data_IF_348445219377
#
_entry.id   IF_348445219377
#
_cell.length_a   1.000
_cell.length_b   1.000
_cell.length_c   1.000
_cell.angle_alpha   90.00
_cell.angle_beta   90.00
_cell.angle_gamma   90.00
#
_symmetry.space_group_name_H-M   'P 1'
#
loop_
_entity.id
_entity.type
_entity.pdbx_description
1 polymer ?
#
# COMPACT_ATOMS: atom_id res chain seq x y z
N UNK A 1 7.94 8.87 -17.19
CA UNK A 1 6.58 8.87 -16.47
C UNK A 1 6.02 7.72 -17.52
N UNK A 2 5.15 6.89 -16.88
CA UNK A 2 3.89 6.45 -17.51
C UNK A 2 2.81 6.76 -16.61
N UNK A 3 1.87 6.60 -17.75
CA UNK A 3 0.38 7.59 -17.82
C UNK A 3 -0.49 6.12 -17.79
N UNK A 4 -1.51 6.31 -16.72
CA UNK A 4 -2.55 5.32 -16.81
C UNK A 4 -4.04 6.11 -16.89
N UNK A 5 -5.14 5.91 -17.60
CA UNK A 5 -5.88 6.25 -17.10
C UNK A 5 -7.39 4.95 -16.61
N UNK A 6 -7.55 5.74 -15.62
CA UNK A 6 -8.46 5.04 -14.75
C UNK A 6 -10.19 6.11 -15.03
N UNK A 7 -11.15 4.92 -15.12
CA UNK A 7 -12.32 5.34 -15.30
C UNK A 7 -13.54 5.64 -14.19
N UNK A 8 -13.70 6.68 -13.76
CA UNK A 8 -14.33 6.83 -12.57
C UNK A 8 -15.74 6.92 -12.97
N UNK A 9 -16.60 6.25 -12.70
CA UNK A 9 -18.00 6.35 -13.12
C UNK A 9 -19.02 7.28 -11.88
N UNK A 10 -19.22 8.34 -12.25
CA UNK A 10 -20.15 8.71 -10.97
C UNK A 10 -21.58 8.98 -11.33
N UNK A 11 -22.97 8.64 -9.96
CA UNK A 11 -24.13 8.77 -9.72
C UNK A 11 -24.32 10.51 -10.35
N UNK A 12 -25.02 10.88 -10.88
CA UNK A 12 -25.56 12.53 -11.42
C UNK A 12 -26.01 12.77 -10.54
N UNK A 13 -27.07 11.76 -9.97
CA UNK A 13 -28.06 12.61 -8.51
C UNK A 13 -28.18 11.10 -7.91
N UNK A 14 -28.18 10.45 -6.40
CA UNK A 14 -28.43 9.84 -5.59
C UNK A 14 -29.84 8.85 -5.71
N UNK A 15 -30.65 9.47 -6.31
CA UNK A 15 -32.01 9.02 -6.90
C UNK A 15 -32.24 8.61 -8.54
N UNK A 16 -31.53 8.59 -9.32
CA UNK A 16 -31.20 8.26 -10.47
C UNK A 16 -30.06 7.08 -10.86
N UNK A 17 -30.29 5.90 -11.39
CA UNK A 17 -29.41 5.25 -12.32
C UNK A 17 -28.64 5.88 -12.79
N UNK A 18 -28.76 6.94 -13.55
CA UNK A 18 -27.65 8.04 -14.40
C UNK A 18 -26.41 7.85 -14.19
N UNK A 19 -25.56 7.82 -14.73
CA UNK A 19 -23.99 8.14 -14.55
C UNK A 19 -23.41 8.63 -15.40
N UNK A 20 -22.04 9.42 -15.10
CA UNK A 20 -21.13 9.92 -15.98
C UNK A 20 -19.85 9.45 -15.68
N UNK A 21 -18.86 9.76 -16.54
CA UNK A 21 -17.45 8.84 -16.53
C UNK A 21 -16.88 9.97 -16.40
N UNK A 22 -16.06 10.24 -15.80
CA UNK A 22 -14.37 11.03 -15.25
C UNK A 22 -13.74 10.65 -15.78
N UNK A 23 -12.92 10.62 -16.61
CA UNK A 23 -11.26 10.15 -16.70
C UNK A 23 -9.92 10.62 -15.83
N UNK A 24 -9.47 10.01 -14.65
CA UNK A 24 -8.40 10.32 -14.21
C UNK A 24 -6.81 9.92 -14.73
N UNK A 25 -6.33 10.73 -14.73
CA UNK A 25 -5.30 9.95 -15.18
C UNK A 25 -4.21 9.80 -14.01
N UNK A 26 -3.19 8.55 -14.03
CA UNK A 26 -2.35 8.51 -12.96
C UNK A 26 -1.06 8.72 -13.24
N UNK A 27 -0.16 9.50 -13.07
CA UNK A 27 0.76 9.71 -13.75
C UNK A 27 2.29 8.71 -12.20
N UNK A 28 2.84 8.03 -13.28
CA UNK A 28 3.87 7.25 -12.45
C UNK A 28 5.14 7.73 -12.73
N UNK A 29 6.43 8.20 -11.94
CA UNK A 29 7.23 8.32 -12.45
C UNK A 29 8.76 7.39 -11.45
N UNK A 30 9.82 7.65 -11.96
CA UNK A 30 10.86 6.82 -11.22
C UNK A 30 10.64 7.12 -9.23
N UNK A 31 10.27 8.02 -9.09
CA UNK A 31 10.18 8.27 -7.88
C UNK A 31 8.82 8.02 -7.06
N UNK A 32 8.09 7.34 -7.77
CA UNK A 32 6.61 7.15 -7.10
C UNK A 32 5.48 7.76 -8.43
N UNK A 33 4.80 7.71 -7.36
CA UNK A 33 3.17 8.28 -8.20
C UNK A 33 2.43 9.98 -7.86
N UNK A 34 2.81 10.70 -9.05
CA UNK A 34 1.73 11.68 -8.67
C UNK A 34 1.01 11.78 -8.12
N UNK A 35 0.82 12.81 -6.64
CA UNK A 35 -0.32 12.51 -5.87
C UNK A 35 -0.72 14.11 -5.80
N UNK A 36 0.12 15.06 -5.51
CA UNK A 36 -0.28 16.49 -5.74
C UNK A 36 0.49 17.23 -6.53
N UNK A 37 -0.20 18.04 -6.52
CA UNK A 37 0.83 19.93 -7.04
C UNK A 37 0.08 20.69 -5.98
N UNK A 38 1.62 21.73 -5.68
CA UNK A 38 1.42 22.94 -4.94
C UNK A 38 2.44 24.09 -5.54
N UNK A 39 1.77 25.13 -5.61
CA UNK A 39 3.05 25.95 -6.56
C UNK A 39 3.92 25.92 -7.56
N UNK A 40 3.03 25.27 -8.49
CA UNK A 40 3.75 24.83 -9.66
C UNK A 40 4.65 23.64 -9.99
N UNK A 41 4.97 23.17 -8.59
CA UNK A 41 5.50 21.80 -8.26
C UNK A 41 4.66 20.69 -8.01
N UNK A 42 5.13 19.23 -8.88
CA UNK A 42 4.54 17.89 -8.52
C UNK A 42 5.21 17.27 -7.09
N UNK A 43 4.44 16.97 -6.57
CA UNK A 43 4.96 15.78 -6.00
C UNK A 43 4.46 14.27 -5.70
N UNK A 44 5.80 13.39 -5.66
CA UNK A 44 5.40 11.99 -5.91
C UNK A 44 5.67 11.25 -4.77
N UNK A 45 4.76 10.31 -4.06
CA UNK A 45 4.62 9.67 -3.55
C UNK A 45 5.42 8.32 -3.75
N UNK A 46 6.79 7.68 -2.89
CA UNK A 46 7.40 6.47 -3.00
C UNK A 46 6.80 6.22 -1.35
N UNK A 47 5.87 5.16 -2.09
CA UNK A 47 5.53 4.27 -0.91
C UNK A 47 5.86 2.48 -0.82
N UNK A 48 6.18 1.91 -0.41
CA UNK A 48 6.66 0.34 0.03
C UNK A 48 5.42 -0.78 -0.28
N UNK A 49 4.15 0.40 -0.43
CA UNK A 49 2.96 -0.52 -0.54
C UNK A 49 2.37 -0.38 -1.61
N UNK A 50 3.34 0.19 -2.71
CA UNK A 50 3.17 -0.08 -4.22
C UNK A 50 4.44 -1.20 -4.87
N UNK A 51 5.35 -2.12 -3.86
CA UNK A 51 5.83 -2.73 -4.54
C UNK A 51 5.36 -4.05 -4.59
N UNK A 52 5.42 -4.83 -5.75
CA UNK A 52 4.31 -5.37 -6.04
C UNK A 52 5.32 -7.12 -5.52
N UNK A 53 6.32 -6.87 -4.87
CA UNK A 53 6.76 -8.31 -4.46
C UNK A 53 6.35 -8.31 -3.13
N UNK A 54 5.64 -7.22 -2.23
CA UNK A 54 5.67 -6.96 -1.12
C UNK A 54 3.95 -7.12 -1.12
N UNK A 55 3.69 -7.89 0.53
CA UNK A 55 2.45 -8.34 0.72
C UNK A 55 1.96 -8.39 2.05
N UNK A 56 1.44 -7.52 2.97
CA UNK A 56 1.27 -7.05 4.03
C UNK A 56 0.17 -8.22 4.72
N UNK A 57 -0.62 -8.42 3.72
CA UNK A 57 -1.58 -9.73 4.65
C UNK A 57 -0.90 -10.96 4.20
N UNK A 58 0.15 -11.46 3.33
CA UNK A 58 1.13 -12.63 3.77
C UNK A 58 1.65 -12.09 4.72
N UNK A 59 2.45 -11.40 5.04
CA UNK A 59 3.44 -10.98 6.15
C UNK A 59 2.82 -11.37 7.56
N UNK A 60 1.34 -10.82 7.88
CA UNK A 60 0.61 -11.19 9.01
C UNK A 60 -0.16 -12.50 8.87
N UNK A 61 -0.31 -13.11 7.70
CA UNK A 61 -0.52 -14.87 7.54
C UNK A 61 0.41 -15.46 8.06
N UNK A 62 1.79 -15.32 7.90
CA UNK A 62 2.88 -16.03 8.05
C UNK A 62 3.00 -15.79 9.66
N UNK A 63 3.15 -14.37 10.09
CA UNK A 63 3.42 -14.08 11.48
C UNK A 63 2.28 -15.12 12.46
N UNK A 64 1.40 -15.82 12.19
CA UNK A 64 0.57 -16.50 13.05
C UNK A 64 0.98 -17.98 13.11
N UNK A 65 1.99 -18.36 12.23
CA UNK A 65 2.39 -19.82 12.26
C UNK A 65 3.75 -19.62 12.46
N UNK A 66 4.57 -18.39 12.53
CA UNK A 66 6.25 -18.10 13.38
C UNK A 66 5.96 -18.89 15.22
N UNK A 67 7.07 -19.87 15.11
CA UNK A 67 7.05 -20.35 16.14
C UNK A 67 8.60 -19.67 16.85
N UNK A 68 9.07 -18.95 16.56
CA UNK A 68 9.78 -18.62 16.85
C UNK A 68 10.31 -17.02 16.94
N UNK A 69 11.35 -16.96 17.08
CA UNK A 69 12.17 -15.13 16.38
C UNK A 69 12.47 -15.12 14.97
N UNK A 70 13.36 -16.12 13.96
CA UNK A 70 13.75 -15.83 12.87
C UNK A 70 12.43 -16.33 12.08
N UNK A 71 11.82 -16.80 12.18
CA UNK A 71 10.64 -17.09 11.63
C UNK A 71 9.71 -15.67 11.41
N UNK A 72 9.15 -15.22 12.81
CA UNK A 72 8.86 -13.98 12.91
C UNK A 72 9.43 -12.99 11.90
N UNK A 73 10.75 -13.03 12.12
CA UNK A 73 10.93 -11.94 11.37
C UNK A 73 11.41 -12.45 10.18
N UNK A 74 10.94 -13.20 9.52
CA UNK A 74 11.22 -13.67 8.15
C UNK A 74 9.83 -13.46 7.68
N UNK A 75 8.55 -13.94 8.01
CA UNK A 75 7.36 -13.45 8.00
C UNK A 75 7.02 -11.87 7.38
N UNK A 76 7.89 -11.17 8.50
CA UNK A 76 7.92 -9.44 8.24
C UNK A 76 8.52 -9.29 7.49
N UNK A 77 9.50 -10.13 6.36
CA UNK A 77 10.29 -9.56 5.04
C UNK A 77 9.20 -9.18 4.23
N UNK A 78 8.25 -9.54 4.07
CA UNK A 78 7.10 -9.29 3.02
C UNK A 78 5.83 -7.91 3.25
N UNK A 79 6.00 -7.47 4.56
CA UNK A 79 5.48 -6.58 5.09
C UNK A 79 5.49 -5.04 4.17
N UNK A 80 4.94 -4.39 3.84
CA UNK A 80 4.85 -3.36 2.97
C UNK A 80 3.86 -2.39 2.84
N UNK A 81 2.59 -2.55 3.81
CA UNK A 81 1.89 -1.54 4.35
C UNK A 81 2.27 -0.53 5.31
N UNK A 82 1.51 0.31 5.40
CA UNK A 82 1.69 1.07 6.58
C UNK A 82 3.04 0.77 7.82
N UNK A 83 3.97 2.21 7.47
CA UNK A 83 4.62 1.29 8.57
C UNK A 83 4.38 1.57 10.01
N UNK A 84 5.14 0.70 10.93
CA UNK A 84 4.37 -0.05 11.74
C UNK A 84 5.95 -0.57 13.13
N UNK A 85 5.67 -0.17 14.44
CA UNK A 85 6.77 -0.82 15.32
C UNK A 85 6.65 -2.51 15.69
N UNK A 86 7.12 -3.53 15.85
CA UNK A 86 6.68 -4.69 15.62
C UNK A 86 7.30 -5.07 17.21
N UNK A 87 6.68 -5.57 18.01
CA UNK A 87 7.44 -6.17 19.39
C UNK A 87 7.26 -7.71 19.76
N UNK A 88 8.52 -8.37 19.98
CA UNK A 88 8.47 -10.53 19.97
C UNK A 88 8.33 -10.71 21.59
N UNK A 89 8.08 -11.56 21.82
CA UNK A 89 8.12 -12.12 22.28
C UNK A 89 7.65 -13.63 22.81
N UNK A 90 8.39 -14.40 23.46
CA UNK A 90 8.10 -16.18 23.49
C UNK A 90 8.07 -17.18 25.01
N UNK A 91 7.79 -17.80 25.27
CA UNK A 91 7.29 -18.45 26.29
C UNK A 91 8.47 -18.83 26.74
N UNK A 92 9.95 -19.16 26.02
CA UNK A 92 11.60 -19.13 26.62
C UNK A 92 11.83 -17.48 26.92
N UNK A 93 11.05 -16.45 26.99
CA UNK A 93 11.55 -15.61 27.72
C UNK A 93 12.29 -14.23 26.74
N UNK A 94 12.50 -14.70 25.40
CA UNK A 94 13.07 -13.82 24.39
C UNK A 94 11.63 -13.13 24.12
N UNK A 95 12.83 -11.62 23.89
CA UNK A 95 12.23 -10.79 23.28
C UNK A 95 12.93 -9.56 22.45
N UNK A 96 12.23 -8.95 21.74
CA UNK A 96 13.18 -8.47 20.01
C UNK A 96 11.96 -7.60 19.60
#
# INVERSE_FOLDING_TARGET
>A
PTIRKEEIKIRKNPLSPETETEIFEVVTTRNGVIFAESDGKKYALKWTAFDPKLSTFDAFFYVNYAKNWEEFKTALKSYGGAMQNFVYADVKGNIG
#
